data_IF_123243428307
#
_entry.id   IF_123243428307
#
_cell.length_a   1.000
_cell.length_b   1.000
_cell.length_c   1.000
_cell.angle_alpha   90.00
_cell.angle_beta   90.00
_cell.angle_gamma   90.00
#
_symmetry.space_group_name_H-M   'P 1'
#
loop_
_entity.id
_entity.type
_entity.pdbx_description
1 polymer ?
#
# COMPACT_ATOMS: atom_id res chain seq x y z
N UNK A 1 -5.20 -17.67 -7.12
CA UNK A 1 -4.60 -16.73 -6.28
C UNK A 1 -3.45 -18.05 -5.63
N UNK A 2 -2.53 -17.36 -5.50
CA UNK A 2 -1.23 -18.28 -4.85
C UNK A 2 -1.64 -19.18 -3.63
N UNK A 3 -2.75 -18.46 -3.05
CA UNK A 3 -2.82 -19.05 -1.44
C UNK A 3 -4.38 -19.61 -1.43
N UNK A 4 -5.05 -19.99 -1.93
CA UNK A 4 -7.04 -20.35 -1.95
C UNK A 4 -7.36 -20.33 -0.38
N UNK A 5 -6.72 -21.32 0.98
CA UNK A 5 -7.80 -21.31 2.08
C UNK A 5 -7.06 -20.18 2.66
N UNK A 6 -6.34 -19.25 2.48
CA UNK A 6 -6.04 -17.63 3.15
C UNK A 6 -7.06 -16.57 2.74
N UNK A 7 -7.32 -16.90 1.18
CA UNK A 7 -8.47 -15.98 0.52
C UNK A 7 -10.03 -16.49 1.32
N UNK A 8 -10.09 -17.53 1.75
CA UNK A 8 -11.54 -17.98 2.19
C UNK A 8 -11.67 -17.53 3.52
N UNK A 9 -10.20 -17.97 4.33
CA UNK A 9 -10.31 -17.29 5.36
C UNK A 9 -10.61 -16.07 6.09
N UNK A 10 -9.95 -15.45 5.06
CA UNK A 10 -10.02 -13.89 5.18
C UNK A 10 -11.20 -13.10 4.60
N UNK A 11 -12.15 -13.66 3.67
CA UNK A 11 -13.46 -13.76 3.44
C UNK A 11 -14.37 -13.69 4.70
N UNK A 12 -14.56 -14.87 4.89
CA UNK A 12 -14.78 -15.45 6.61
C UNK A 12 -14.94 -14.56 7.40
N UNK A 13 -13.16 -13.93 7.81
CA UNK A 13 -13.36 -12.98 8.87
C UNK A 13 -13.61 -11.61 8.68
N UNK A 14 -14.06 -10.84 7.44
CA UNK A 14 -14.46 -9.86 6.96
C UNK A 14 -16.19 -9.48 7.32
N UNK A 15 -16.66 -11.05 6.77
CA UNK A 15 -18.34 -11.18 6.78
C UNK A 15 -18.41 -11.17 8.10
N UNK A 16 -18.08 -12.10 8.92
CA UNK A 16 -18.22 -12.01 10.73
C UNK A 16 -18.14 -10.97 11.61
N UNK A 17 -17.09 -10.24 10.99
CA UNK A 17 -17.21 -8.48 11.67
C UNK A 17 -18.46 -7.93 11.02
N UNK A 18 -18.56 -7.81 9.76
CA UNK A 18 -19.60 -7.11 8.98
C UNK A 18 -21.58 -7.31 9.36
N UNK A 19 -21.62 -8.90 9.91
CA UNK A 19 -22.53 -8.94 10.34
C UNK A 19 -22.75 -8.84 11.93
N UNK A 20 -21.80 -8.85 12.46
CA UNK A 20 -21.75 -8.85 14.18
C UNK A 20 -21.62 -6.85 14.48
N UNK A 21 -21.74 -6.06 13.55
CA UNK A 21 -21.26 -4.31 12.98
C UNK A 21 -22.89 -4.41 13.04
N UNK A 22 -23.46 -5.11 11.69
CA UNK A 22 -25.06 -4.94 11.07
C UNK A 22 -25.74 -5.38 12.67
N UNK A 23 -25.60 -6.00 13.61
CA UNK A 23 -26.61 -6.50 14.39
C UNK A 23 -26.47 -6.02 15.64
N UNK A 24 -25.39 -5.60 15.95
CA UNK A 24 -24.87 -4.35 17.15
C UNK A 24 -24.77 -3.10 17.39
N UNK A 25 -24.84 -2.46 15.98
CA UNK A 25 -24.91 -1.39 16.09
C UNK A 25 -25.87 -0.68 14.87
N UNK A 26 -26.48 0.69 15.49
CA UNK A 26 -27.61 1.39 14.53
C UNK A 26 -26.62 1.48 12.65
N UNK A 27 -27.46 0.99 12.17
CA UNK A 27 -26.92 1.04 10.72
C UNK A 27 -27.57 1.63 9.83
N UNK A 28 -26.88 2.82 8.69
CA UNK A 28 -26.19 3.02 8.73
C UNK A 28 -25.29 3.66 9.45
N UNK A 29 -23.89 3.32 9.92
CA UNK A 29 -22.89 4.28 10.71
C UNK A 29 -22.90 5.40 10.14
N UNK A 30 -22.57 6.54 11.06
CA UNK A 30 -22.70 8.15 10.39
C UNK A 30 -21.50 8.05 9.11
N UNK A 31 -20.53 8.25 9.53
CA UNK A 31 -19.07 7.84 8.38
C UNK A 31 -19.86 7.00 7.30
N UNK A 32 -20.20 8.19 6.13
CA UNK A 32 -20.28 6.71 5.18
C UNK A 32 -19.10 6.98 3.80
N UNK A 33 -19.07 6.10 2.70
CA UNK A 33 -18.37 6.25 1.58
C UNK A 33 -19.16 6.56 0.78
N UNK A 34 -19.09 7.17 -0.48
CA UNK A 34 -19.44 7.05 -1.24
C UNK A 34 -18.29 6.58 -2.80
N UNK A 35 -19.00 5.70 -3.76
CA UNK A 35 -18.12 5.67 -5.01
C UNK A 35 -17.54 7.43 -5.62
N UNK A 36 -16.31 7.09 -6.29
CA UNK A 36 -16.22 8.14 -6.55
C UNK A 36 -14.82 8.52 -7.64
N UNK A 37 -14.80 8.77 -8.52
CA UNK A 37 -13.40 8.62 -9.50
C UNK A 37 -12.77 10.00 -9.86
N UNK A 38 -12.06 9.62 -8.64
CA UNK A 38 -10.87 11.27 -8.57
C UNK A 38 -9.82 10.26 -8.63
N UNK A 39 -9.49 9.41 -9.23
CA UNK A 39 -7.69 8.75 -9.10
C UNK A 39 -7.86 7.95 -10.41
N UNK A 40 -8.55 8.25 -11.50
CA UNK A 40 -8.28 7.80 -13.16
C UNK A 40 -6.90 7.80 -13.74
N UNK A 41 -6.62 9.23 -13.31
CA UNK A 41 -5.12 9.42 -14.01
C UNK A 41 -3.71 9.37 -12.72
N UNK A 42 -4.15 8.85 -11.14
CA UNK A 42 -3.28 8.75 -10.31
C UNK A 42 -2.88 7.44 -10.15
N UNK A 43 -1.98 6.83 -9.11
CA UNK A 43 -0.87 5.51 -9.18
C UNK A 43 -0.91 6.03 -7.67
N UNK A 44 -1.21 5.13 -6.72
CA UNK A 44 -1.49 4.65 -5.78
C UNK A 44 0.05 4.46 -5.46
N UNK A 45 0.88 5.35 -3.84
CA UNK A 45 2.28 5.32 -3.87
C UNK A 45 2.97 5.49 -2.25
N UNK A 46 3.44 5.57 -2.07
CA UNK A 46 4.01 5.97 -0.28
C UNK A 46 5.17 6.43 -1.27
N UNK A 47 5.72 7.39 0.74
CA UNK A 47 6.35 8.87 0.03
C UNK A 47 7.68 8.09 -0.66
N UNK A 48 8.35 7.04 0.20
CA UNK A 48 10.07 6.20 0.11
C UNK A 48 9.88 5.51 -1.10
N UNK A 49 8.84 5.01 -1.54
CA UNK A 49 8.30 4.42 -2.75
C UNK A 49 8.88 5.47 -4.20
N UNK A 50 8.18 6.79 -4.15
CA UNK A 50 8.06 7.84 -4.85
C UNK A 50 9.32 8.55 -4.70
N UNK A 51 9.95 8.88 -3.38
CA UNK A 51 11.72 9.51 -3.46
C UNK A 51 12.68 8.32 -4.32
N UNK A 52 12.46 7.06 -3.83
CA UNK A 52 13.30 5.99 -4.82
C UNK A 52 13.27 6.40 -6.20
N UNK A 53 11.75 6.49 -6.63
CA UNK A 53 11.75 6.13 -8.62
C UNK A 53 12.47 7.89 -8.40
N UNK A 54 11.66 8.85 -7.65
CA UNK A 54 12.73 10.00 -8.27
C UNK A 54 13.74 10.21 -8.61
N UNK A 55 14.77 9.20 -7.49
CA UNK A 55 16.24 9.65 -7.45
C UNK A 55 17.09 8.72 -8.48
N UNK A 56 15.77 7.85 -9.05
CA UNK A 56 16.05 6.70 -10.26
C UNK A 56 15.90 7.74 -11.15
N UNK A 57 15.06 8.28 -11.60
CA UNK A 57 14.62 9.53 -12.48
C UNK A 57 15.67 10.35 -13.07
N UNK A 58 16.28 11.08 -12.15
CA UNK A 58 16.80 12.30 -11.65
C UNK A 58 18.56 11.50 -12.04
N UNK A 59 19.07 10.68 -11.98
CA UNK A 59 20.00 10.26 -12.66
C UNK A 59 21.04 9.30 -11.62
N UNK A 60 20.29 9.44 -10.36
CA UNK A 60 21.15 8.84 -9.01
C UNK A 60 22.30 7.58 -9.87
N UNK A 61 23.06 7.00 -9.04
CA UNK A 61 23.82 6.38 -9.46
C UNK A 61 24.24 5.39 -8.28
N UNK A 62 24.65 6.70 -6.73
CA UNK A 62 25.27 6.02 -5.78
C UNK A 62 24.71 6.68 -4.83
N UNK A 63 24.10 6.10 -3.79
CA UNK A 63 23.14 6.28 -2.51
C UNK A 63 24.40 5.65 -1.34
N UNK A 64 24.60 6.81 -0.38
CA UNK A 64 24.92 5.93 0.66
C UNK A 64 24.10 6.29 2.13
N UNK A 65 24.48 5.47 3.04
CA UNK A 65 23.01 4.95 3.74
C UNK A 65 23.53 4.47 4.96
N UNK A 66 22.46 5.05 6.10
CA UNK A 66 22.70 4.18 7.81
C UNK A 66 21.17 3.37 7.51
N UNK A 67 21.05 2.63 7.88
CA UNK A 67 19.72 2.02 8.49
C UNK A 67 19.22 2.53 9.85
N UNK A 68 17.65 3.12 9.57
CA UNK A 68 16.85 4.10 10.15
C UNK A 68 15.69 4.03 10.33
N UNK A 69 15.01 3.73 11.07
CA UNK A 69 13.47 4.09 10.71
C UNK A 69 13.14 5.33 10.88
N UNK A 70 12.41 5.97 9.61
CA UNK A 70 11.57 5.28 8.51
C UNK A 70 11.84 5.03 7.20
N UNK A 71 13.33 5.70 7.10
CA UNK A 71 14.05 5.80 5.99
C UNK A 71 14.80 4.65 4.98
N UNK A 72 15.10 3.37 5.94
CA UNK A 72 15.58 2.44 5.42
C UNK A 72 14.69 1.68 4.20
N UNK A 73 13.34 1.81 3.91
CA UNK A 73 12.70 0.93 2.74
C UNK A 73 12.79 2.08 1.81
N UNK A 74 13.40 3.06 1.69
CA UNK A 74 13.62 4.46 0.60
C UNK A 74 14.60 3.86 -0.06
N UNK A 75 15.77 3.67 0.60
CA UNK A 75 17.04 2.50 -0.29
C UNK A 75 17.06 1.43 -0.46
N UNK A 76 16.22 0.56 0.63
CA UNK A 76 15.87 -1.01 -0.36
C UNK A 76 14.93 -1.39 -1.85
N UNK A 77 14.08 0.13 -1.78
CA UNK A 77 13.42 0.45 -2.78
C UNK A 77 14.30 0.87 -4.17
N UNK A 78 15.15 1.96 -3.85
CA UNK A 78 15.98 2.25 -4.35
C UNK A 78 16.64 1.90 -5.37
N UNK A 79 17.48 0.23 -4.39
CA UNK A 79 18.58 0.09 -4.73
C UNK A 79 17.65 -1.65 -5.65
N UNK A 80 16.43 -1.96 -5.33
CA UNK A 80 15.63 -2.81 -6.20
C UNK A 80 15.58 -1.95 -7.51
N UNK A 81 15.05 -0.86 -7.82
CA UNK A 81 14.54 -0.18 -8.41
C UNK A 81 15.71 0.11 -9.73
N UNK A 82 16.99 0.07 -8.88
CA UNK A 82 18.32 0.66 -9.92
C UNK A 82 18.68 -0.88 -10.46
N UNK A 83 18.42 -2.08 -9.89
CA UNK A 83 18.49 -3.51 -10.25
C UNK A 83 17.84 -3.74 -11.60
N UNK A 84 16.64 -3.51 -11.74
CA UNK A 84 15.43 -3.41 -12.51
C UNK A 84 15.72 -2.68 -13.84
N UNK A 85 16.02 -1.52 -13.63
CA UNK A 85 16.23 -0.15 -14.42
C UNK A 85 17.36 0.35 -15.28
N UNK A 86 18.54 0.08 -14.69
CA UNK A 86 19.84 0.31 -14.58
C UNK A 86 20.95 -0.85 -15.20
#
# INVERSE_FOLDING_TARGET
>A
ARKPKLLDSNHLAIKLGYDFAKEQFSTPLPPRLSAMDETGDCVLMDGNTAAALGCLYAGATVAAWYPITPATSLMDRFSAFCESYR
#
